data_IF_800325581743
#
_entry.id   IF_800325581743
#
_cell.length_a   1.000
_cell.length_b   1.000
_cell.length_c   1.000
_cell.angle_alpha   90.00
_cell.angle_beta   90.00
_cell.angle_gamma   90.00
#
_symmetry.space_group_name_H-M   'P 1'
#
loop_
_entity.id
_entity.type
_entity.pdbx_description
1 polymer ?
#
# COMPACT_ATOMS: atom_id res chain seq x y z
N UNK A 1 0.83 -3.85 -26.00
CA UNK A 1 -0.15 -3.10 -27.19
C UNK A 1 -1.16 -2.35 -26.37
N UNK A 2 -0.98 -1.67 -25.37
CA UNK A 2 -1.68 -0.23 -24.43
C UNK A 2 -1.12 1.14 -25.90
N UNK A 3 0.17 1.04 -25.60
CA UNK A 3 0.27 2.56 -26.15
C UNK A 3 -0.23 2.64 -27.58
N UNK A 4 -0.16 1.92 -28.62
CA UNK A 4 -1.26 2.16 -29.89
C UNK A 4 -2.73 2.95 -30.01
N UNK A 5 -3.41 1.89 -28.83
CA UNK A 5 -4.87 2.33 -28.85
C UNK A 5 -4.50 3.66 -28.01
N UNK A 6 -4.40 4.44 -27.21
CA UNK A 6 -4.13 5.77 -27.00
C UNK A 6 -4.14 6.59 -27.39
N UNK A 7 -2.87 6.45 -28.27
CA UNK A 7 -2.54 7.77 -29.06
C UNK A 7 -3.62 7.40 -30.87
N UNK A 8 -4.68 6.47 -30.96
CA UNK A 8 -5.49 6.33 -31.82
C UNK A 8 -6.76 6.90 -31.29
N UNK A 9 -7.24 6.23 -30.22
CA UNK A 9 -8.42 7.29 -29.23
C UNK A 9 -7.91 8.85 -29.28
N UNK A 10 -6.50 9.59 -28.83
CA UNK A 10 -6.58 10.98 -29.29
C UNK A 10 -6.67 11.11 -29.93
N UNK A 11 -5.94 10.91 -31.22
CA UNK A 11 -6.08 11.34 -32.76
C UNK A 11 -7.48 11.37 -32.93
N UNK A 12 -8.42 10.41 -32.77
CA UNK A 12 -9.66 10.56 -33.48
C UNK A 12 -10.41 11.97 -32.65
N UNK A 13 -10.22 11.61 -31.22
CA UNK A 13 -10.92 12.52 -30.43
C UNK A 13 -10.52 14.13 -31.01
N UNK A 14 -9.18 14.54 -31.17
CA UNK A 14 -8.54 15.61 -31.75
C UNK A 14 -9.46 16.18 -33.05
N UNK A 15 -9.61 15.25 -33.78
CA UNK A 15 -10.05 14.99 -34.57
C UNK A 15 -11.75 16.02 -34.75
N UNK A 16 -12.24 15.06 -33.51
CA UNK A 16 -13.39 16.00 -33.98
C UNK A 16 -13.51 16.97 -33.08
N UNK A 17 -12.53 17.63 -32.37
CA UNK A 17 -12.53 18.66 -31.74
C UNK A 17 -12.26 20.37 -33.35
N UNK A 18 -11.11 19.48 -33.85
CA UNK A 18 -10.92 20.40 -34.82
C UNK A 18 -11.60 20.49 -35.83
N UNK A 19 -12.64 19.46 -36.25
CA UNK A 19 -13.69 19.76 -37.07
C UNK A 19 -15.15 20.63 -36.15
N UNK A 20 -15.10 20.60 -34.90
CA UNK A 20 -15.70 21.63 -34.30
C UNK A 20 -15.52 22.92 -34.19
N UNK A 21 -14.27 23.33 -33.96
CA UNK A 21 -13.85 24.21 -34.02
C UNK A 21 -13.56 24.83 -35.40
N UNK A 22 -13.59 24.34 -36.57
CA UNK A 22 -13.17 24.87 -37.96
C UNK A 22 -14.75 24.81 -38.42
N UNK A 23 -15.93 24.69 -37.84
CA UNK A 23 -17.46 25.07 -38.41
C UNK A 23 -17.58 26.31 -37.40
N UNK A 24 -17.26 26.23 -36.15
CA UNK A 24 -17.60 27.16 -35.15
C UNK A 24 -16.62 28.35 -35.29
N UNK A 25 -15.80 28.29 -36.31
CA UNK A 25 -14.70 29.85 -36.77
C UNK A 25 -15.52 29.99 -38.13
N UNK A 26 -15.63 28.84 -38.94
CA UNK A 26 -16.40 29.51 -39.90
C UNK A 26 -18.06 30.41 -39.78
N UNK A 27 -18.80 29.64 -38.84
CA UNK A 27 -19.44 30.33 -38.82
C UNK A 27 -19.95 32.12 -37.82
N UNK A 28 -18.46 31.87 -37.29
CA UNK A 28 -17.88 32.95 -36.79
C UNK A 28 -17.15 34.02 -37.59
N UNK A 29 -16.40 33.81 -38.39
CA UNK A 29 -16.43 34.67 -39.68
C UNK A 29 -17.65 34.98 -40.48
N UNK A 30 -18.59 34.39 -40.72
CA UNK A 30 -19.99 34.79 -41.54
C UNK A 30 -20.88 35.54 -40.64
N UNK A 31 -20.75 35.54 -39.10
CA UNK A 31 -21.31 36.99 -38.37
C UNK A 31 -20.68 37.87 -38.39
N UNK A 32 -19.32 37.74 -38.47
CA UNK A 32 -18.49 38.93 -38.43
C UNK A 32 -18.83 39.84 -40.28
N UNK A 33 -18.93 39.20 -40.90
CA UNK A 33 -18.84 39.82 -42.27
C UNK A 33 -20.30 40.73 -42.23
N UNK A 34 -21.60 39.94 -41.84
CA UNK A 34 -22.89 40.44 -41.19
C UNK A 34 -22.71 41.86 -40.50
N UNK A 35 -21.95 41.66 -39.58
CA UNK A 35 -21.61 42.83 -38.73
C UNK A 35 -21.03 44.35 -39.64
N UNK A 36 -20.34 43.61 -40.29
CA UNK A 36 -19.25 45.20 -41.30
C UNK A 36 -20.32 45.28 -42.26
N UNK A 37 -21.33 44.65 -42.63
CA UNK A 37 -22.39 44.63 -43.96
C UNK A 37 -23.37 45.77 -43.12
N UNK A 38 -23.93 45.30 -41.87
CA UNK A 38 -24.94 46.00 -41.20
C UNK A 38 -24.28 47.49 -40.64
N UNK A 39 -22.92 47.65 -40.13
CA UNK A 39 -21.89 48.70 -40.21
C UNK A 39 -22.49 49.35 -41.33
N UNK A 40 -21.44 49.02 -42.27
CA UNK A 40 -21.90 49.91 -43.75
C UNK A 40 -22.76 50.39 -44.25
N UNK A 41 -24.03 49.55 -44.20
CA UNK A 41 -25.20 50.26 -44.09
C UNK A 41 -25.69 51.31 -43.23
N UNK A 42 -25.51 51.43 -41.87
CA UNK A 42 -25.73 52.60 -41.08
C UNK A 42 -25.45 53.43 -41.34
N UNK A 43 -24.04 53.52 -42.00
CA UNK A 43 -23.20 54.56 -42.23
C UNK A 43 -24.11 55.47 -43.65
N UNK A 44 -24.80 54.54 -44.85
CA UNK A 44 -25.31 54.92 -45.50
C UNK A 44 -26.41 55.28 -45.02
N UNK A 45 -27.21 54.77 -44.24
CA UNK A 45 -28.80 55.04 -43.74
C UNK A 45 -28.33 56.84 -43.36
N UNK A 46 -27.64 56.98 -42.58
CA UNK A 46 -26.85 57.91 -41.27
C UNK A 46 -26.80 59.82 -42.81
N UNK A 47 -26.05 58.90 -43.63
CA UNK A 47 -26.07 60.07 -44.97
C UNK A 47 -27.73 60.23 -45.28
N UNK A 48 -27.87 59.14 -45.90
CA UNK A 48 -29.70 59.43 -45.86
C UNK A 48 -30.57 60.41 -45.04
N UNK A 49 -30.16 60.64 -43.96
CA UNK A 49 -31.00 60.82 -42.81
C UNK A 49 -29.82 62.42 -42.94
N UNK A 50 -28.97 62.70 -42.84
CA UNK A 50 -28.31 64.20 -43.33
C UNK A 50 -28.87 64.74 -44.30
N UNK A 51 -29.49 64.17 -45.66
CA UNK A 51 -29.78 64.85 -46.64
C UNK A 51 -31.61 64.72 -46.25
N UNK A 52 -32.02 64.96 -45.27
CA UNK A 52 -33.26 64.42 -44.98
C UNK A 52 -34.14 63.36 -46.17
N UNK A 53 -33.58 62.41 -46.49
CA UNK A 53 -33.90 61.71 -47.86
C UNK A 53 -34.65 60.76 -47.65
N UNK A 54 -35.28 60.45 -46.18
CA UNK A 54 -35.79 59.20 -45.42
C UNK A 54 -36.35 58.22 -46.71
N UNK A 55 -37.67 58.80 -47.16
CA UNK A 55 -38.31 58.32 -47.59
C UNK A 55 -38.05 57.47 -49.26
N UNK A 56 -36.68 58.06 -49.77
CA UNK A 56 -36.01 57.68 -51.07
C UNK A 56 -34.82 55.90 -50.41
N UNK A 57 -34.39 56.45 -49.39
CA UNK A 57 -33.54 55.20 -49.54
C UNK A 57 -33.19 55.09 -47.72
N UNK A 58 -33.56 55.68 -47.18
CA UNK A 58 -33.34 55.06 -45.33
C UNK A 58 -34.41 53.91 -44.96
N UNK A 59 -35.39 53.82 -45.51
CA UNK A 59 -36.35 53.08 -45.02
C UNK A 59 -36.11 51.61 -45.61
N UNK A 60 -35.53 51.87 -46.92
CA UNK A 60 -35.15 49.97 -47.68
C UNK A 60 -33.75 49.71 -46.77
N UNK A 61 -32.99 50.26 -46.25
CA UNK A 61 -31.65 49.86 -46.13
C UNK A 61 -32.30 49.47 -44.65
N UNK A 62 -32.77 50.41 -43.55
CA UNK A 62 -33.45 49.39 -42.35
C UNK A 62 -33.85 48.09 -42.50
N UNK A 63 -34.74 48.46 -43.67
CA UNK A 63 -35.14 46.84 -44.08
C UNK A 63 -34.06 45.58 -44.02
N UNK A 64 -33.79 45.83 -44.99
CA UNK A 64 -32.02 45.14 -45.78
C UNK A 64 -31.33 44.97 -44.04
N UNK A 65 -31.22 46.08 -43.22
CA UNK A 65 -30.51 45.53 -41.94
C UNK A 65 -30.82 44.57 -41.14
N UNK A 66 -32.70 44.64 -40.81
CA UNK A 66 -33.33 43.68 -40.41
C UNK A 66 -33.32 42.26 -40.45
N UNK A 67 -33.23 42.30 -42.02
CA UNK A 67 -32.94 40.83 -42.20
C UNK A 67 -31.40 39.85 -42.23
N UNK A 68 -30.23 41.25 -42.42
CA UNK A 68 -28.85 41.07 -41.80
C UNK A 68 -29.01 40.39 -40.27
N UNK A 69 -29.95 41.17 -39.38
CA UNK A 69 -30.15 41.02 -37.97
C UNK A 69 -30.11 39.59 -38.15
N UNK A 70 -31.46 39.25 -38.62
CA UNK A 70 -31.99 38.00 -38.45
C UNK A 70 -31.56 36.75 -38.40
N UNK A 71 -30.52 37.13 -39.87
CA UNK A 71 -29.47 36.01 -40.59
C UNK A 71 -28.66 36.22 -39.32
N UNK A 72 -28.00 37.11 -38.99
CA UNK A 72 -27.22 36.53 -37.49
C UNK A 72 -27.62 36.15 -36.87
N UNK A 73 -28.90 36.71 -35.95
CA UNK A 73 -29.43 35.75 -35.13
C UNK A 73 -29.14 34.02 -35.11
N UNK A 74 -29.95 33.78 -36.71
CA UNK A 74 -29.78 32.17 -36.65
C UNK A 74 -28.78 31.72 -36.90
N UNK A 75 -27.67 32.06 -37.27
CA UNK A 75 -26.43 32.00 -37.50
C UNK A 75 -25.67 31.73 -36.10
N UNK A 76 -25.99 32.51 -34.79
CA UNK A 76 -25.47 32.52 -33.45
C UNK A 76 -26.30 31.23 -33.13
N UNK A 77 -27.37 30.97 -33.43
CA UNK A 77 -28.27 29.73 -32.62
C UNK A 77 -27.45 28.50 -32.83
N UNK A 78 -27.04 28.48 -34.66
CA UNK A 78 -26.56 27.28 -35.41
C UNK A 78 -24.98 27.25 -34.51
N UNK A 79 -24.22 28.50 -34.17
CA UNK A 79 -23.19 27.85 -33.59
C UNK A 79 -23.08 27.55 -32.15
N UNK A 80 -24.10 27.67 -31.77
CA UNK A 80 -24.01 27.43 -30.14
C UNK A 80 -24.75 26.19 -30.18
N UNK A 81 -26.11 25.29 -30.93
CA UNK A 81 -26.40 24.34 -31.07
C UNK A 81 -24.85 22.97 -31.78
N UNK A 82 -24.11 23.75 -31.72
CA UNK A 82 -22.86 22.91 -32.17
C UNK A 82 -22.52 21.85 -30.98
N UNK A 83 -22.85 20.82 -30.66
CA UNK A 83 -22.65 19.85 -29.58
C UNK A 83 -21.45 19.58 -28.81
N UNK A 84 -21.46 19.63 -27.64
CA UNK A 84 -20.61 20.03 -26.72
C UNK A 84 -19.83 18.21 -26.38
N UNK A 85 -18.81 17.78 -27.01
CA UNK A 85 -18.44 16.60 -27.02
C UNK A 85 -18.16 16.07 -24.98
N UNK A 86 -18.57 15.16 -24.68
CA UNK A 86 -18.32 15.34 -23.26
C UNK A 86 -17.16 14.02 -23.22
N UNK A 87 -16.79 13.78 -24.28
CA UNK A 87 -15.57 12.72 -23.94
C UNK A 87 -14.37 13.55 -24.19
N UNK A 88 -14.28 15.10 -23.96
CA UNK A 88 -13.22 15.77 -23.99
C UNK A 88 -12.55 16.27 -22.53
N UNK A 89 -12.96 15.52 -21.40
CA UNK A 89 -12.50 15.71 -20.38
C UNK A 89 -11.15 15.76 -20.10
N UNK A 90 -10.30 14.77 -20.42
CA UNK A 90 -8.87 14.54 -20.01
C UNK A 90 -8.07 15.37 -21.45
N UNK A 91 -8.63 15.39 -22.18
CA UNK A 91 -8.07 16.51 -23.51
C UNK A 91 -7.98 17.96 -23.40
N UNK A 92 -9.08 17.78 -22.97
CA UNK A 92 -9.22 19.67 -22.25
C UNK A 92 -8.43 20.01 -21.24
N UNK A 93 -8.50 19.01 -20.09
CA UNK A 93 -7.58 19.04 -19.25
C UNK A 93 -6.01 19.29 -19.79
N UNK A 94 -5.35 18.48 -20.69
CA UNK A 94 -4.42 18.62 -21.30
C UNK A 94 -4.49 19.93 -22.39
N UNK A 95 -5.26 19.78 -22.94
CA UNK A 95 -5.21 21.59 -23.42
C UNK A 95 -5.60 22.74 -22.39
N UNK A 96 -6.22 22.71 -21.50
CA UNK A 96 -5.93 23.89 -20.52
C UNK A 96 -4.14 23.90 -20.10
N UNK A 97 -3.79 22.70 -19.67
CA UNK A 97 -2.66 22.63 -18.98
C UNK A 97 -1.78 23.06 -20.08
N UNK A 98 -1.79 23.11 -21.35
CA UNK A 98 -1.16 23.31 -22.32
C UNK A 98 -1.21 25.08 -22.68
N UNK A 99 -2.43 25.58 -22.88
CA UNK A 99 -2.60 26.95 -22.67
C UNK A 99 -1.88 27.77 -21.45
N UNK A 100 -2.04 26.97 -20.01
CA UNK A 100 -1.45 27.96 -18.98
C UNK A 100 0.67 27.61 -19.26
N UNK A 101 0.67 26.22 -19.83
CA UNK A 101 2.57 26.89 -20.30
C UNK A 101 2.64 27.38 -21.37
N UNK A 102 1.48 27.71 -21.83
CA UNK A 102 1.75 28.76 -23.39
C UNK A 102 2.40 27.31 -24.34
N UNK A 103 2.30 25.69 -24.33
CA UNK A 103 2.76 25.22 -25.57
C UNK A 103 1.41 24.29 -26.14
N UNK A 104 2.40 23.33 -26.93
CA UNK A 104 0.97 22.76 -27.70
C UNK A 104 0.40 21.54 -26.51
N UNK A 105 -0.57 20.91 -27.44
CA UNK A 105 -1.56 19.98 -27.07
C UNK A 105 -0.46 18.89 -26.37
N UNK A 106 0.25 18.43 -28.27
CA UNK A 106 1.14 17.11 -27.96
C UNK A 106 2.50 17.39 -27.10
N UNK A 107 2.69 18.60 -26.72
CA UNK A 107 4.04 18.84 -25.64
C UNK A 107 3.56 17.85 -24.60
N UNK A 108 2.41 18.80 -24.41
CA UNK A 108 1.87 18.93 -22.68
C UNK A 108 1.71 17.40 -22.21
N UNK A 109 0.84 16.46 -23.57
CA UNK A 109 0.76 15.05 -23.23
C UNK A 109 2.14 14.30 -22.74
N UNK A 110 3.44 14.57 -23.76
CA UNK A 110 4.67 13.97 -23.90
C UNK A 110 5.20 14.87 -22.40
N UNK A 111 5.41 15.81 -21.87
CA UNK A 111 5.83 15.96 -20.37
C UNK A 111 4.79 15.61 -19.36
N UNK A 112 3.43 15.77 -19.68
CA UNK A 112 2.98 14.84 -18.67
C UNK A 112 2.98 13.74 -18.45
N UNK A 113 3.37 12.70 -19.27
CA UNK A 113 3.81 11.23 -19.61
C UNK A 113 5.34 10.84 -18.89
N UNK A 114 6.23 11.96 -19.29
CA UNK A 114 7.52 11.94 -18.73
C UNK A 114 7.51 12.17 -17.28
N UNK A 115 6.92 12.96 -16.70
CA UNK A 115 6.52 13.64 -15.78
C UNK A 115 5.96 12.24 -14.49
N UNK A 116 4.89 11.63 -15.29
CA UNK A 116 4.32 10.57 -14.50
C UNK A 116 5.78 9.59 -14.43
N UNK A 117 6.16 9.29 -15.49
CA UNK A 117 7.57 8.34 -15.40
C UNK A 117 8.60 8.43 -14.11
N UNK A 118 8.95 9.73 -14.16
CA UNK A 118 9.73 10.30 -13.23
C UNK A 118 9.18 9.98 -12.04
N UNK A 119 8.04 10.84 -11.22
CA UNK A 119 7.21 10.61 -10.51
C UNK A 119 7.39 9.12 -10.14
N UNK A 120 7.22 7.80 -11.22
CA UNK A 120 6.48 6.73 -10.59
C UNK A 120 8.60 6.29 -10.44
N UNK A 121 9.34 6.73 -10.84
CA UNK A 121 11.05 6.04 -10.78
C UNK A 121 11.22 6.56 -9.21
N UNK A 122 10.91 8.08 -8.71
CA UNK A 122 11.12 8.68 -7.47
C UNK A 122 10.40 7.98 -6.51
N UNK A 123 9.11 7.69 -6.67
CA UNK A 123 8.37 6.77 -5.75
C UNK A 123 9.14 4.98 -5.61
N UNK A 124 9.58 4.39 -6.70
CA UNK A 124 10.08 3.45 -6.57
C UNK A 124 11.48 3.39 -5.66
N UNK A 125 12.12 4.85 -6.30
CA UNK A 125 13.87 4.38 -5.73
C UNK A 125 13.09 5.14 -3.73
N UNK A 126 11.75 5.38 -3.47
CA UNK A 126 11.80 5.65 -1.98
C UNK A 126 11.16 4.43 -1.52
N UNK A 127 10.28 3.59 -2.11
CA UNK A 127 9.97 2.14 -1.14
C UNK A 127 11.53 0.94 -1.74
N UNK A 128 11.61 1.62 -2.64
CA UNK A 128 13.31 0.64 -2.65
C UNK A 128 14.17 1.20 -1.32
N UNK A 129 14.42 2.21 -0.95
CA UNK A 129 15.17 2.95 0.13
C UNK A 129 14.98 2.39 1.44
N UNK A 130 12.92 2.70 1.89
CA UNK A 130 12.45 2.42 2.84
C UNK A 130 12.31 0.91 2.72
N UNK A 131 12.49 0.16 2.02
CA UNK A 131 12.55 -1.17 2.22
C UNK A 131 13.66 -1.91 2.24
N UNK A 132 14.67 -1.09 1.93
CA UNK A 132 16.10 -1.31 1.99
C UNK A 132 16.71 -1.23 3.04
N UNK A 133 16.29 0.38 4.16
CA UNK A 133 16.32 0.96 5.05
C UNK A 133 16.07 -0.43 6.58
N UNK A 134 14.83 -0.56 6.12
CA UNK A 134 14.21 -1.88 7.40
C UNK A 134 15.04 -3.11 7.17
N UNK A 135 15.37 -3.63 6.11
CA UNK A 135 16.23 -4.62 5.87
C UNK A 135 17.44 -4.59 6.20
N UNK A 136 17.97 -3.29 6.30
CA UNK A 136 19.58 -2.99 7.22
C UNK A 136 19.32 -3.31 8.35
N UNK A 137 18.37 -2.71 9.25
CA UNK A 137 18.04 -2.52 10.42
C UNK A 137 17.92 -3.76 11.28
N UNK A 138 17.05 -4.26 10.52
CA UNK A 138 16.42 -5.95 10.60
C UNK A 138 17.96 -6.77 10.77
N UNK A 139 18.57 -6.77 9.56
CA UNK A 139 20.40 -7.00 9.85
C UNK A 139 21.14 -6.64 11.06
N UNK A 140 21.30 -5.15 11.14
CA UNK A 140 21.77 -4.93 12.42
C UNK A 140 21.35 -5.46 13.86
N UNK A 141 19.90 -5.48 14.00
CA UNK A 141 19.81 -6.23 14.85
C UNK A 141 20.24 -7.83 15.12
N UNK A 142 19.86 -8.27 14.19
CA UNK A 142 20.02 -10.12 14.09
C UNK A 142 21.63 -10.14 14.61
N UNK A 143 22.66 -9.21 13.82
CA UNK A 143 24.48 -9.43 14.39
C UNK A 143 24.54 -9.02 15.64
N UNK A 144 23.42 -7.85 16.18
CA UNK A 144 23.76 -7.55 17.47
C UNK A 144 23.18 -8.89 18.23
N UNK A 145 22.22 -9.43 18.47
CA UNK A 145 21.75 -10.37 18.84
C UNK A 145 22.37 -11.86 19.19
N UNK A 146 23.48 -11.63 17.92
CA UNK A 146 24.15 -12.97 17.62
C UNK A 146 25.65 -12.74 18.21
N UNK A 147 26.09 -11.60 17.99
CA UNK A 147 27.38 -11.26 18.97
C UNK A 147 26.93 -11.14 20.52
N UNK A 148 26.07 -11.24 21.24
CA UNK A 148 25.58 -11.35 22.37
C UNK A 148 25.30 -12.71 22.57
N UNK A 149 24.61 -13.49 21.83
CA UNK A 149 24.52 -14.95 22.23
C UNK A 149 26.43 -15.55 22.05
N UNK A 150 26.94 -15.17 20.91
CA UNK A 150 28.17 -15.93 21.33
C UNK A 150 29.14 -15.31 22.59
N UNK A 151 29.21 -14.03 22.95
CA UNK A 151 29.52 -13.69 23.75
C UNK A 151 28.99 -14.66 25.42
N UNK A 152 27.66 -14.29 25.30
CA UNK A 152 27.00 -15.37 26.53
C UNK A 152 27.61 -16.35 26.22
N UNK A 153 27.82 -17.37 25.75
CA UNK A 153 28.19 -18.80 25.25
C UNK A 153 29.95 -18.70 25.79
N UNK A 154 30.67 -17.65 25.54
CA UNK A 154 31.92 -16.89 25.66
C UNK A 154 31.72 -17.06 27.35
N UNK A 155 31.55 -16.78 27.90
CA UNK A 155 30.93 -16.19 29.52
C UNK A 155 31.14 -17.56 29.85
N UNK A 156 29.82 -18.38 29.27
CA UNK A 156 29.57 -19.36 29.86
C UNK A 156 30.63 -20.43 29.59
N UNK A 157 31.06 -20.71 28.78
CA UNK A 157 32.32 -21.37 28.50
C UNK A 157 33.62 -21.16 29.50
N UNK A 158 33.86 -20.17 29.57
CA UNK A 158 35.13 -19.52 30.71
C UNK A 158 34.59 -20.02 31.89
N UNK A 159 33.30 -19.39 32.58
CA UNK A 159 32.85 -19.89 33.73
C UNK A 159 33.16 -21.56 34.12
N UNK A 160 32.72 -22.60 33.06
CA UNK A 160 32.84 -23.65 33.12
C UNK A 160 33.85 -24.02 33.48
N UNK A 161 35.48 -23.19 32.39
CA UNK A 161 36.59 -23.57 32.69
C UNK A 161 37.03 -23.65 34.39
N UNK A 162 36.46 -22.24 34.75
CA UNK A 162 37.03 -21.68 35.76
C UNK A 162 36.71 -22.83 36.93
N UNK A 163 35.02 -23.79 36.68
CA UNK A 163 34.58 -24.36 37.78
C UNK A 163 35.69 -26.13 37.45
N UNK A 164 35.44 -26.30 36.11
CA UNK A 164 36.69 -27.02 35.88
C UNK A 164 38.41 -27.19 36.56
N UNK A 165 38.40 -26.00 37.00
CA UNK A 165 39.88 -25.58 37.27
C UNK A 165 39.77 -26.02 38.58
N UNK A 166 38.48 -25.76 39.58
CA UNK A 166 38.46 -25.38 40.98
C UNK A 166 38.09 -26.88 41.26
N UNK A 167 38.02 -27.74 40.29
CA UNK A 167 37.70 -29.28 40.40
C UNK A 167 38.55 -30.30 40.55
N UNK A 168 40.27 -29.14 39.81
CA UNK A 168 41.40 -30.09 39.66
C UNK A 168 42.64 -29.90 41.54
N UNK A 169 42.02 -28.87 42.30
CA UNK A 169 42.78 -28.85 43.57
C UNK A 169 42.24 -29.21 44.47
N UNK A 170 40.95 -30.03 43.90
CA UNK A 170 40.71 -31.43 45.03
C UNK A 170 40.79 -32.42 44.66
N UNK A 171 41.82 -33.01 44.52
CA UNK A 171 41.88 -34.51 44.26
C UNK A 171 42.81 -35.53 45.40
N UNK A 172 41.77 -35.72 46.40
CA UNK A 172 42.23 -36.70 47.30
C UNK A 172 40.79 -37.33 47.94
N UNK A 173 40.59 -38.92 47.51
CA UNK A 173 39.72 -39.52 48.34
C UNK A 173 38.46 -39.42 47.82
N UNK A 174 37.68 -40.34 47.80
CA UNK A 174 36.89 -41.20 46.48
C UNK A 174 35.64 -41.32 46.35
N UNK A 175 35.39 -41.97 45.28
CA UNK A 175 34.07 -42.45 44.60
C UNK A 175 32.79 -42.17 44.90
N UNK A 176 32.03 -41.06 44.72
CA UNK A 176 30.69 -41.69 44.08
C UNK A 176 29.81 -40.52 42.93
N UNK A 177 29.25 -41.59 41.78
CA UNK A 177 29.11 -41.46 40.81
C UNK A 177 27.49 -42.38 40.95
N UNK A 178 27.07 -41.65 41.80
CA UNK A 178 25.75 -42.61 41.80
C UNK A 178 24.64 -41.11 42.08
N UNK A 179 24.49 -40.15 43.02
CA UNK A 179 23.97 -39.72 43.46
C UNK A 179 22.91 -38.57 43.64
N UNK A 180 22.93 -37.79 41.69
CA UNK A 180 21.91 -36.88 41.57
C UNK A 180 20.09 -37.18 41.43
N UNK A 181 20.12 -38.61 40.82
CA UNK A 181 18.47 -39.01 40.51
C UNK A 181 18.40 -39.36 41.77
N UNK A 182 18.83 -39.73 42.73
CA UNK A 182 18.97 -40.43 44.64
C UNK A 182 18.30 -39.53 45.06
N UNK A 183 18.79 -38.01 44.92
CA UNK A 183 18.14 -36.66 45.71
C UNK A 183 16.95 -35.91 45.36
N UNK A 184 16.41 -35.96 43.71
CA UNK A 184 15.83 -36.19 43.84
C UNK A 184 14.27 -36.08 43.91
N UNK A 185 14.41 -37.82 44.84
CA UNK A 185 13.66 -39.09 44.60
C UNK A 185 13.47 -38.82 46.22
N UNK A 186 13.93 -38.27 46.62
CA UNK A 186 14.69 -38.16 48.27
C UNK A 186 13.11 -37.02 48.69
N UNK A 187 13.31 -35.72 48.51
CA UNK A 187 12.36 -34.62 47.97
C UNK A 187 10.85 -34.22 47.87
N UNK A 188 10.46 -35.31 46.77
CA UNK A 188 9.28 -35.47 46.61
C UNK A 188 8.17 -36.48 47.35
N UNK A 189 7.06 -35.99 47.70
CA UNK A 189 6.08 -36.76 48.32
C UNK A 189 6.45 -38.52 47.96
N UNK A 190 5.80 -38.86 48.71
CA UNK A 190 6.11 -40.40 48.76
C UNK A 190 5.19 -40.88 47.35
N UNK A 191 4.16 -40.06 47.59
CA UNK A 191 2.72 -40.63 46.30
C UNK A 191 3.36 -40.29 45.31
N UNK A 192 3.46 -38.57 44.90
CA UNK A 192 4.21 -38.39 43.67
C UNK A 192 4.71 -38.95 43.02
N UNK A 193 6.18 -39.65 44.11
CA UNK A 193 7.27 -40.86 43.30
C UNK A 193 6.73 -42.07 43.18
N UNK A 194 5.98 -42.40 43.57
CA UNK A 194 4.95 -43.63 42.86
C UNK A 194 4.52 -43.19 41.78
N UNK A 195 3.44 -42.23 41.61
CA UNK A 195 2.86 -41.88 40.61
C UNK A 195 4.06 -41.50 39.24
N UNK A 196 5.31 -41.06 39.21
CA UNK A 196 6.11 -40.85 38.61
C UNK A 196 6.54 -42.19 37.79
N UNK A 197 6.72 -43.55 38.91
CA UNK A 197 7.26 -44.76 38.46
C UNK A 197 6.11 -45.81 37.72
N UNK A 198 4.94 -45.61 38.52
CA UNK A 198 3.66 -46.39 37.24
C UNK A 198 3.71 -45.36 36.28
N UNK A 199 4.10 -44.18 35.78
CA UNK A 199 3.69 -43.49 34.52
C UNK A 199 5.02 -44.32 33.72
N UNK A 200 6.42 -44.22 34.32
CA UNK A 200 7.49 -44.31 33.86
C UNK A 200 7.44 -46.00 33.37
N UNK A 201 6.66 -46.76 34.08
CA UNK A 201 6.39 -48.38 33.86
C UNK A 201 5.75 -48.64 32.92
N UNK A 202 4.57 -47.75 32.70
CA UNK A 202 3.48 -48.08 31.79
C UNK A 202 3.25 -47.78 30.56
N UNK A 203 4.56 -46.29 30.00
CA UNK A 203 4.52 -45.62 29.25
C UNK A 203 3.87 -44.91 29.14
N UNK A 204 3.00 -43.99 29.87
CA UNK A 204 1.83 -43.15 29.61
C UNK A 204 2.14 -41.67 29.26
N UNK A 205 1.55 -41.58 28.53
CA UNK A 205 1.61 -40.10 27.85
C UNK A 205 0.97 -39.05 28.94
N UNK A 206 1.84 -37.62 28.95
CA UNK A 206 1.78 -36.80 29.85
C UNK A 206 0.46 -35.99 29.94
N UNK A 207 -0.91 -36.77 30.25
CA UNK A 207 -1.96 -35.90 30.11
C UNK A 207 -2.43 -36.23 31.61
N UNK A 208 -2.47 -35.03 32.19
CA UNK A 208 -3.21 -35.51 33.85
C UNK A 208 -4.71 -36.84 33.46
N UNK A 209 -6.01 -36.09 32.84
CA UNK A 209 -6.98 -37.52 32.54
C UNK A 209 -6.55 -38.37 32.40
N UNK A 210 -5.64 -38.95 31.59
CA UNK A 210 -5.20 -39.76 31.08
C UNK A 210 -4.64 -40.78 32.35
N UNK A 211 -3.77 -40.67 33.13
CA UNK A 211 -2.88 -40.78 34.42
C UNK A 211 -4.09 -41.13 35.04
N UNK A 212 -5.42 -40.04 35.42
CA UNK A 212 -5.77 -40.50 36.63
C UNK A 212 -7.08 -41.39 35.97
N UNK A 213 -7.30 -42.12 35.07
CA UNK A 213 -8.45 -42.97 34.58
C UNK A 213 -7.05 -44.17 34.50
N UNK A 214 -6.12 -44.43 34.17
CA UNK A 214 -5.59 -45.37 34.48
C UNK A 214 -4.97 -46.01 35.55
N UNK A 215 -4.49 -44.79 36.54
CA UNK A 215 -4.48 -45.25 37.84
C UNK A 215 -5.45 -44.96 39.02
N UNK A 216 -6.92 -44.77 38.46
CA UNK A 216 -8.09 -44.77 39.54
C UNK A 216 -7.60 -43.84 40.34
N UNK A 217 -6.64 -42.61 40.17
CA UNK A 217 -6.80 -42.22 41.07
C UNK A 217 -7.10 -40.45 41.18
N UNK A 218 -7.61 -39.18 42.31
CA UNK A 218 -8.81 -38.54 42.20
C UNK A 218 -7.92 -37.29 41.26
N UNK A 219 -8.32 -36.63 40.61
CA UNK A 219 -7.66 -35.55 40.11
C UNK A 219 -7.68 -34.49 40.71
N UNK A 220 -7.53 -34.38 41.91
CA UNK A 220 -6.84 -33.23 42.83
C UNK A 220 -5.62 -33.60 43.64
N UNK A 221 -5.44 -35.37 43.28
CA UNK A 221 -4.43 -35.78 43.80
C UNK A 221 -3.42 -35.49 42.75
N UNK A 222 -3.66 -35.99 41.57
CA UNK A 222 -2.79 -35.81 40.61
C UNK A 222 -2.36 -34.32 39.83
N UNK A 223 -3.32 -33.50 40.55
CA UNK A 223 -2.73 -31.85 40.43
C UNK A 223 -1.67 -31.23 41.25
N UNK A 224 -1.77 -32.05 42.25
CA UNK A 224 -0.79 -31.88 43.34
C UNK A 224 0.44 -32.26 42.98
N UNK A 225 0.64 -33.65 42.14
CA UNK A 225 1.76 -34.95 41.60
C UNK A 225 2.35 -33.95 40.56
N UNK A 226 1.41 -33.33 39.82
CA UNK A 226 1.74 -32.49 39.05
C UNK A 226 2.34 -31.52 38.79
N UNK A 227 1.92 -30.76 39.38
CA UNK A 227 2.75 -29.33 40.69
C UNK A 227 3.84 -29.29 41.06
N UNK A 228 4.21 -30.69 41.65
CA UNK A 228 5.33 -31.16 42.42
C UNK A 228 6.50 -31.71 41.04
N UNK A 229 5.55 -32.11 40.11
CA UNK A 229 6.66 -32.26 39.43
C UNK A 229 6.90 -31.12 38.20
N UNK A 230 5.97 -29.74 38.22
CA UNK A 230 6.53 -28.96 37.51
C UNK A 230 7.53 -28.19 38.57
N UNK A 231 7.63 -28.33 39.68
CA UNK A 231 8.42 -28.06 40.49
C UNK A 231 9.87 -28.59 40.28
N UNK A 232 9.92 -30.15 40.48
CA UNK A 232 11.12 -30.17 40.36
C UNK A 232 12.06 -30.56 38.57
N UNK A 233 11.28 -29.69 37.59
CA UNK A 233 11.46 -29.75 36.58
C UNK A 233 11.49 -31.14 35.65
N UNK A 234 10.32 -32.23 36.02
CA UNK A 234 9.98 -33.05 35.51
C UNK A 234 9.26 -33.34 34.11
N UNK A 235 8.44 -32.82 34.47
CA UNK A 235 7.15 -32.01 33.28
C UNK A 235 7.36 -30.86 33.03
N UNK A 236 7.41 -29.88 31.79
CA UNK A 236 7.43 -28.79 31.25
C UNK A 236 5.82 -28.51 30.98
N UNK A 237 5.32 -26.87 30.94
CA UNK A 237 4.28 -26.74 30.47
C UNK A 237 4.55 -25.63 28.88
N UNK A 238 4.10 -26.52 27.67
CA UNK A 238 3.95 -25.72 26.73
C UNK A 238 3.76 -24.24 26.35
N UNK A 239 3.58 -23.25 26.09
CA UNK A 239 3.03 -22.26 25.45
C UNK A 239 1.42 -22.45 25.26
N UNK A 240 1.16 -23.93 25.01
CA UNK A 240 -0.50 -24.13 24.31
C UNK A 240 -1.28 -24.61 25.82
N UNK A 241 -0.53 -24.50 27.26
CA UNK A 241 -0.67 -25.15 28.47
C UNK A 241 -0.60 -26.36 28.52
N UNK A 242 -0.36 -27.40 27.41
CA UNK A 242 -0.03 -28.92 27.45
C UNK A 242 1.15 -29.02 28.17
N UNK A 243 0.84 -30.04 29.32
CA UNK A 243 2.15 -30.67 29.38
C UNK A 243 2.68 -31.73 28.93
N UNK A 244 4.65 -31.91 29.08
CA UNK A 244 4.91 -33.04 28.48
C UNK A 244 6.04 -33.36 29.55
N UNK A 245 6.75 -34.28 29.30
CA UNK A 245 7.54 -35.57 30.05
C UNK A 245 9.00 -34.70 29.61
N UNK A 246 9.76 -34.02 30.75
CA UNK A 246 11.38 -33.69 29.85
C UNK A 246 12.24 -34.59 30.05
N UNK A 247 12.54 -35.17 28.69
CA UNK A 247 13.26 -36.15 28.53
C UNK A 247 14.84 -35.70 28.69
N UNK A 248 15.70 -36.62 28.89
CA UNK A 248 17.75 -35.73 29.31
C UNK A 248 17.89 -35.75 28.42
N UNK A 249 18.06 -35.49 27.44
CA UNK A 249 17.52 -34.88 25.66
C UNK A 249 17.18 -33.08 25.91
N UNK A 250 16.59 -33.13 26.19
CA UNK A 250 15.65 -31.56 26.62
C UNK A 250 16.52 -30.85 27.40
N UNK A 251 17.49 -31.09 28.35
CA UNK A 251 18.19 -30.20 29.39
C UNK A 251 19.24 -29.86 28.98
N UNK A 252 19.78 -29.61 28.35
CA UNK A 252 21.08 -29.03 28.04
C UNK A 252 20.95 -27.50 27.77
#
# INVERSE_FOLDING_TARGET
GSIGCINSATNVAQQYVDQRDNKVNAITLQISALDDEIALNNKAADKYLELKMISLGGTRIQKENQILREKQTQLRIERDSVPVSEKGSVISLIASLAKILNTTTEDAQSWLVIFLSVLLDIFAAFFVGLIGEELRFRHSINRKKEQKKEQEKADKAEHLRLLATQSYIEIEAPAQLENQSLLIKKQMSVRSSAILQAAQEQDLKCSKKYIAEILQLSMDEIDRAFEEFLFFGIVERKRNNHLRWIRPADVA
#
